data_IF_214842552170
#
_entry.id   IF_214842552170
#
_cell.length_a   1.000
_cell.length_b   1.000
_cell.length_c   1.000
_cell.angle_alpha   90.00
_cell.angle_beta   90.00
_cell.angle_gamma   90.00
#
_symmetry.space_group_name_H-M   'P 1'
#
loop_
_entity.id
_entity.type
_entity.pdbx_description
1 polymer ?
#
# COMPACT_ATOMS: atom_id res chain seq x y z
N UNK A 1 -15.27 23.11 1.80
CA UNK A 1 -13.98 22.46 1.13
C UNK A 1 -14.85 21.31 0.09
N UNK A 2 -14.41 22.04 -1.30
CA UNK A 2 -15.29 20.73 -2.63
C UNK A 2 -14.16 19.07 -2.21
N UNK A 3 -15.50 19.27 -2.30
CA UNK A 3 -14.99 17.37 -2.71
C UNK A 3 -14.44 16.54 -3.65
N UNK A 4 -14.60 17.70 -4.73
CA UNK A 4 -13.59 17.63 -5.97
C UNK A 4 -12.00 17.89 -5.91
N UNK A 5 -11.39 18.16 -4.82
CA UNK A 5 -10.22 18.50 -4.53
C UNK A 5 -9.49 17.25 -3.60
N UNK A 6 -10.16 16.29 -2.69
CA UNK A 6 -9.89 15.68 -1.89
C UNK A 6 -9.66 14.67 -2.65
N UNK A 7 -10.23 14.27 -3.76
CA UNK A 7 -9.93 12.90 -4.98
C UNK A 7 -8.69 13.14 -5.75
N UNK A 8 -8.29 14.12 -5.86
CA UNK A 8 -6.75 14.99 -6.44
C UNK A 8 -5.68 14.95 -5.31
N UNK A 9 -5.25 13.69 -4.39
CA UNK A 9 -4.49 13.48 -3.79
C UNK A 9 -3.90 11.99 -3.41
N UNK A 10 -2.55 12.08 -3.44
CA UNK A 10 -1.98 11.02 -3.74
C UNK A 10 -2.09 10.18 -2.42
N UNK A 11 -2.12 11.07 -1.31
CA UNK A 11 -2.56 10.19 0.03
C UNK A 11 -3.82 10.19 -0.20
N UNK A 12 -4.68 10.61 -0.16
CA UNK A 12 -6.29 10.30 -0.61
C UNK A 12 -6.32 8.54 -1.08
N UNK A 13 -5.98 8.62 -2.05
CA UNK A 13 -6.17 7.39 -2.90
C UNK A 13 -5.47 6.33 -2.35
N UNK A 14 -4.09 6.46 -2.27
CA UNK A 14 -3.08 5.52 -1.26
C UNK A 14 -3.93 4.73 -0.12
N UNK A 15 -4.10 6.16 1.05
CA UNK A 15 -4.87 5.62 2.03
C UNK A 15 -6.42 4.93 2.12
N UNK A 16 -7.05 5.47 1.27
CA UNK A 16 -7.71 4.63 0.93
C UNK A 16 -8.02 2.85 0.53
N UNK A 17 -7.06 2.68 -0.62
CA UNK A 17 -6.55 1.19 -0.75
C UNK A 17 -5.98 0.84 0.79
N UNK A 18 -4.83 1.17 1.56
CA UNK A 18 -4.59 0.63 2.72
C UNK A 18 -5.88 0.07 3.56
N UNK A 19 -6.82 1.15 3.64
CA UNK A 19 -7.97 0.73 4.42
C UNK A 19 -8.71 -0.57 3.61
N UNK A 20 -8.85 -0.80 2.27
CA UNK A 20 -9.44 -2.15 2.10
C UNK A 20 -8.74 -3.07 2.43
N UNK A 21 -7.82 -2.83 2.03
CA UNK A 21 -6.65 -4.30 2.36
C UNK A 21 -6.43 -4.74 3.45
N UNK A 22 -6.06 -3.69 4.49
CA UNK A 22 -6.36 -4.76 5.97
C UNK A 22 -7.29 -4.32 6.72
N UNK A 23 -8.51 -3.76 6.07
CA UNK A 23 -10.10 -4.68 6.45
C UNK A 23 -10.19 -6.43 6.24
N UNK A 24 -9.38 -6.90 4.75
CA UNK A 24 -9.17 -7.83 4.75
C UNK A 24 -8.01 -8.72 5.95
N UNK A 25 -7.02 -8.17 6.25
CA UNK A 25 -6.48 -8.46 6.89
C UNK A 25 -6.90 -8.50 8.28
N UNK A 26 -7.39 -7.69 8.86
CA UNK A 26 -7.88 -7.96 10.23
C UNK A 26 -8.82 -8.81 10.16
N UNK A 27 -9.87 -9.04 9.48
CA UNK A 27 -10.86 -10.14 9.13
C UNK A 27 -9.85 -11.33 8.92
N UNK A 28 -9.41 -11.48 8.59
CA UNK A 28 -8.33 -12.95 9.11
C UNK A 28 -7.75 -13.15 10.08
N UNK A 29 -7.24 -11.85 10.94
CA UNK A 29 -6.93 -11.96 12.31
C UNK A 29 -7.87 -12.35 13.03
N UNK A 30 -8.71 -11.72 13.15
CA UNK A 30 -10.61 -11.99 13.99
C UNK A 30 -11.01 -13.24 14.14
N UNK A 31 -10.50 -14.26 13.09
CA UNK A 31 -10.79 -15.30 13.12
C UNK A 31 -12.69 -15.76 12.60
N UNK A 32 -13.10 -14.43 12.30
CA UNK A 32 -14.60 -14.49 12.11
C UNK A 32 -15.01 -15.89 11.13
N UNK A 33 -14.31 -15.96 9.77
CA UNK A 33 -14.19 -16.64 9.31
C UNK A 33 -14.11 -18.20 9.83
N UNK A 34 -15.50 -18.77 9.53
CA UNK A 34 -15.36 -20.47 10.32
C UNK A 34 -15.05 -21.03 8.96
N UNK A 35 -15.22 -21.02 7.89
CA UNK A 35 -15.33 -21.76 6.84
C UNK A 35 -14.07 -21.89 5.99
N UNK A 36 -13.65 -22.76 6.28
CA UNK A 36 -11.73 -23.05 5.78
C UNK A 36 -11.65 -22.32 4.32
N UNK A 37 -12.82 -22.44 3.32
CA UNK A 37 -12.89 -22.58 1.88
C UNK A 37 -12.40 -20.73 1.12
N UNK A 38 -13.39 -20.52 2.43
CA UNK A 38 -13.56 -18.56 2.74
C UNK A 38 -12.34 -18.13 3.40
N UNK A 39 -11.93 -18.26 3.86
CA UNK A 39 -10.64 -18.14 4.89
C UNK A 39 -9.46 -18.30 3.63
N UNK A 40 -8.98 -19.32 3.11
CA UNK A 40 -8.56 -19.22 2.28
C UNK A 40 -8.92 -18.31 0.85
N UNK A 41 -9.79 -18.38 0.32
CA UNK A 41 -9.96 -17.11 -0.79
C UNK A 41 -9.81 -15.38 0.22
N UNK A 42 -10.13 -15.56 1.17
CA UNK A 42 -9.75 -14.44 2.02
C UNK A 42 -8.18 -13.70 2.17
N UNK A 43 -7.43 -14.96 2.47
CA UNK A 43 -6.06 -14.54 2.32
C UNK A 43 -5.43 -14.55 0.93
N UNK A 44 -6.07 -15.33 -0.20
CA UNK A 44 -5.25 -15.33 -1.42
C UNK A 44 -5.90 -13.82 -2.23
N UNK A 45 -7.23 -13.30 -1.70
CA UNK A 45 -7.24 -12.09 -1.99
C UNK A 45 -6.38 -11.05 -1.04
N UNK A 46 -5.92 -11.17 0.20
CA UNK A 46 -5.72 -9.95 0.73
C UNK A 46 -4.45 -10.06 0.28
N UNK A 47 -3.55 -11.32 -0.47
CA UNK A 47 -2.19 -11.35 -0.83
C UNK A 47 -1.99 -10.76 -2.20
N UNK A 48 -3.27 -11.21 -2.74
CA UNK A 48 -2.99 -10.29 -4.10
C UNK A 48 -3.19 -8.60 -4.52
N UNK A 49 -4.05 -8.73 -3.71
CA UNK A 49 -4.23 -7.12 -3.79
C UNK A 49 -3.08 -6.31 -3.04
N UNK A 50 -2.56 -6.62 -2.07
CA UNK A 50 -1.27 -6.36 -1.03
C UNK A 50 -0.32 -6.20 -2.28
N UNK A 51 -0.32 -7.34 -3.11
CA UNK A 51 1.34 -7.01 -4.44
C UNK A 51 0.87 -6.33 -5.88
N UNK A 52 -0.82 -6.41 -5.53
CA UNK A 52 -1.18 -5.25 -6.59
C UNK A 52 -0.73 -4.06 -6.42
N UNK A 53 -1.39 -3.67 -4.94
CA UNK A 53 -0.73 -2.17 -4.44
C UNK A 53 1.00 -1.99 -4.22
N UNK A 54 1.52 -2.70 -4.22
CA UNK A 54 3.12 -2.51 -3.94
C UNK A 54 3.67 -2.33 -5.47
N UNK A 55 3.20 -2.94 -6.28
CA UNK A 55 3.58 -2.63 -7.81
C UNK A 55 3.20 -1.62 -8.26
N UNK A 56 1.83 -1.10 -7.83
CA UNK A 56 1.02 0.09 -8.52
C UNK A 56 1.87 1.37 -7.76
N UNK A 57 2.91 1.33 -6.93
CA UNK A 57 3.33 2.05 -5.95
C UNK A 57 4.62 1.96 -6.87
N UNK A 58 5.41 1.05 -7.05
CA UNK A 58 6.60 0.94 -7.39
C UNK A 58 6.86 1.55 -8.68
N UNK A 59 5.51 1.44 -9.66
CA UNK A 59 5.42 1.72 -11.23
C UNK A 59 4.93 3.56 -11.16
N UNK A 60 4.16 3.66 -10.30
CA UNK A 60 3.85 5.06 -10.66
C UNK A 60 4.39 5.97 -9.59
N UNK A 61 5.06 6.04 -8.71
CA UNK A 61 5.35 6.56 -7.43
C UNK A 61 6.96 5.98 -7.43
N UNK A 62 7.59 5.26 -7.19
CA UNK A 62 8.91 5.29 -7.27
C UNK A 62 9.99 4.93 -8.49
N UNK A 63 9.06 4.98 -9.22
CA UNK A 63 9.96 5.31 -10.99
C UNK A 63 9.99 6.82 -11.54
N UNK A 64 9.89 7.78 -10.94
CA UNK A 64 9.66 8.99 -11.35
C UNK A 64 11.33 9.67 -11.25
N UNK A 65 11.85 9.90 -11.98
CA UNK A 65 12.95 10.59 -12.94
C UNK A 65 13.70 11.58 -11.98
N UNK A 66 12.26 12.35 -11.88
CA UNK A 66 13.20 13.88 -10.96
C UNK A 66 12.63 14.26 -9.36
N UNK A 67 12.26 12.64 -8.71
CA UNK A 67 12.09 12.99 -7.86
C UNK A 67 12.64 13.49 -6.77
N UNK A 68 12.82 14.77 -6.44
CA UNK A 68 13.54 15.68 -5.82
C UNK A 68 14.28 15.49 -4.36
N UNK A 69 14.70 15.99 -3.45
CA UNK A 69 15.46 15.85 -2.60
C UNK A 69 15.93 14.23 -2.09
N UNK A 70 17.50 14.25 -2.00
CA UNK A 70 18.16 13.13 -1.19
C UNK A 70 17.12 12.23 -0.58
N UNK A 71 16.66 12.98 0.18
CA UNK A 71 15.46 12.36 1.46
C UNK A 71 14.62 11.59 0.97
N UNK A 72 13.99 11.66 -0.24
CA UNK A 72 12.88 11.43 -0.88
C UNK A 72 13.48 10.13 -1.14
N UNK A 73 14.42 10.02 -1.88
CA UNK A 73 14.82 8.83 -2.60
C UNK A 73 15.66 7.92 -1.38
N UNK A 74 16.09 8.35 -0.29
CA UNK A 74 16.49 7.36 0.86
C UNK A 74 15.10 6.68 1.22
N UNK A 75 13.99 7.64 1.69
CA UNK A 75 12.74 7.03 1.23
C UNK A 75 12.02 5.76 0.92
N UNK A 76 12.37 6.04 -0.51
CA UNK A 76 12.14 5.01 -1.41
C UNK A 76 12.87 3.44 -1.69
N UNK A 77 14.21 4.10 -0.99
CA UNK A 77 14.96 2.54 -0.70
C UNK A 77 14.45 1.29 0.02
N UNK A 78 14.09 2.55 1.38
CA UNK A 78 13.34 1.71 2.36
C UNK A 78 12.37 1.02 2.32
N UNK A 79 11.19 2.09 1.41
CA UNK A 79 10.18 1.40 1.25
C UNK A 79 10.01 0.04 0.16
N UNK A 80 11.32 0.41 -0.54
CA UNK A 80 11.60 -0.66 -1.15
C UNK A 80 11.91 -2.33 -1.03
N UNK A 81 12.89 -1.92 0.49
CA UNK A 81 13.39 -3.20 0.97
C UNK A 81 11.92 -3.88 2.14
N UNK A 82 11.36 -2.88 2.70
CA UNK A 82 10.24 -3.09 3.11
C UNK A 82 9.35 -4.41 2.26
N UNK A 83 8.96 -3.84 0.91
CA UNK A 83 8.18 -4.41 0.19
C UNK A 83 8.94 -5.78 -0.36
N UNK A 84 10.16 -5.72 -0.60
CA UNK A 84 10.74 -7.24 -0.89
C UNK A 84 10.56 -8.09 0.81
N UNK A 85 10.72 -7.30 1.90
CA UNK A 85 10.20 -8.29 3.13
C UNK A 85 9.19 -8.75 2.96
N UNK A 86 8.02 -8.11 3.16
CA UNK A 86 6.96 -8.03 3.03
C UNK A 86 6.39 -9.35 1.89
N UNK A 87 6.79 -8.90 0.60
CA UNK A 87 6.66 -10.21 -0.57
C UNK A 87 6.95 -11.85 -0.19
N UNK A 88 8.23 -11.97 0.80
CA UNK A 88 8.61 -13.04 1.24
C UNK A 88 7.84 -13.61 2.32
N UNK A 89 7.62 -12.70 3.28
CA UNK A 89 6.49 -12.97 4.66
C UNK A 89 5.08 -13.57 4.18
N UNK A 90 4.72 -13.39 2.39
CA UNK A 90 3.67 -13.32 1.91
C UNK A 90 3.67 -15.04 1.49
N UNK A 91 4.73 -15.09 1.34
CA UNK A 91 4.74 -16.86 0.72
C UNK A 91 4.66 -17.29 1.57
N UNK A 92 5.33 -17.24 3.19
CA UNK A 92 4.75 -18.41 3.90
C UNK A 92 3.27 -17.95 4.76
N UNK A 93 2.78 -16.99 4.42
CA UNK A 93 1.40 -16.38 5.43
C UNK A 93 0.09 -17.30 5.00
N UNK A 94 0.36 -18.38 3.94
CA UNK A 94 -0.70 -19.94 4.33
C UNK A 94 -0.54 -20.28 5.26
N UNK A 95 0.49 -20.56 6.12
CA UNK A 95 0.69 -21.45 7.26
C UNK A 95 -0.06 -20.95 8.57
N UNK A 96 -0.43 -19.41 8.38
CA UNK A 96 -1.10 -18.83 9.86
C UNK A 96 -0.26 -19.29 11.22
N UNK A 97 1.17 -19.34 11.35
CA UNK A 97 1.73 -19.17 12.72
C UNK A 97 1.80 -18.52 13.24
N UNK A 98 1.48 -18.07 14.16
CA UNK A 98 1.43 -17.00 14.88
C UNK A 98 2.54 -15.89 15.20
N UNK A 99 3.92 -16.16 15.17
CA UNK A 99 4.93 -15.31 14.86
C UNK A 99 5.02 -14.80 13.10
N UNK A 100 4.60 -15.29 12.24
CA UNK A 100 5.01 -14.82 10.93
C UNK A 100 3.53 -13.61 11.03
N UNK A 101 2.30 -14.05 11.50
CA UNK A 101 1.37 -12.86 11.45
C UNK A 101 1.56 -11.81 12.10
N UNK A 102 2.20 -12.07 13.55
CA UNK A 102 2.52 -10.96 14.37
C UNK A 102 3.68 -9.70 13.74
N UNK A 103 4.57 -10.67 12.94
CA UNK A 103 5.83 -9.71 12.24
C UNK A 103 5.06 -9.28 10.42
N UNK A 104 4.20 -9.72 10.30
CA UNK A 104 3.76 -9.13 9.27
C UNK A 104 2.79 -7.91 8.88
N UNK A 105 1.99 -8.25 10.54
CA UNK A 105 1.05 -6.89 11.19
C UNK A 105 2.11 -6.17 11.61
N UNK A 106 3.24 -6.12 11.84
CA UNK A 106 4.61 -5.23 12.78
C UNK A 106 5.14 -4.68 11.22
N UNK A 107 5.17 -5.18 10.57
CA UNK A 107 5.80 -4.71 9.31
C UNK A 107 5.39 -3.79 8.39
N UNK A 108 3.85 -3.92 7.91
CA UNK A 108 2.69 -3.15 7.47
C UNK A 108 2.06 -2.20 8.35
N UNK A 109 2.43 -2.01 9.58
CA UNK A 109 1.91 -0.85 10.68
C UNK A 109 2.96 0.22 10.37
N UNK A 110 4.48 -0.38 10.55
CA UNK A 110 5.52 0.43 10.08
C UNK A 110 5.78 1.52 8.84
N UNK A 111 5.12 0.07 8.08
CA UNK A 111 5.24 0.67 6.11
C UNK A 111 3.94 1.39 5.99
N UNK A 112 2.97 1.23 6.27
CA UNK A 112 1.57 2.59 6.40
C UNK A 112 2.22 3.89 7.10
N UNK A 113 2.69 3.72 8.34
CA UNK A 113 2.96 4.80 8.82
C UNK A 113 3.92 5.59 8.23
N UNK A 114 5.13 4.80 7.64
CA UNK A 114 6.18 6.09 6.62
C UNK A 114 5.27 6.63 5.89
N UNK A 115 4.13 6.03 5.03
CA UNK A 115 4.16 6.14 3.52
C UNK A 115 2.82 7.53 4.00
N UNK A 116 1.38 7.38 4.56
CA UNK A 116 0.43 7.67 4.84
C UNK A 116 1.00 8.91 6.08
N UNK A 117 2.05 8.77 6.96
CA UNK A 117 2.45 9.64 7.62
C UNK A 117 4.10 10.52 7.11
N UNK A 118 4.34 10.35 6.24
CA UNK A 118 5.48 11.21 5.65
C UNK A 118 5.29 11.21 4.07
N UNK A 119 5.05 10.04 3.17
CA UNK A 119 5.97 9.89 1.88
C UNK A 119 4.47 10.36 1.19
N UNK A 120 3.31 10.11 1.46
CA UNK A 120 2.43 10.76 0.40
C UNK A 120 1.87 12.06 0.73
N UNK A 121 2.09 12.16 2.20
CA UNK A 121 1.76 14.00 2.01
C UNK A 121 3.04 14.85 1.75
N UNK A 122 4.48 14.38 1.61
CA UNK A 122 5.37 15.38 0.92
C UNK A 122 5.33 14.69 -0.36
N UNK A 123 4.87 14.20 -1.20
CA UNK A 123 4.45 14.26 -2.83
C UNK A 123 3.42 15.05 -3.36
N UNK A 124 2.45 15.28 -2.21
CA UNK A 124 1.30 15.73 -2.17
C UNK A 124 1.55 17.18 -2.20
N UNK A 125 2.99 17.65 -1.69
CA UNK A 125 3.02 19.06 -1.14
C UNK A 125 4.57 19.59 -2.10
N UNK A 126 5.59 18.86 -2.43
CA UNK A 126 6.65 19.19 -2.93
C UNK A 126 6.37 18.67 -4.45
N UNK A 127 6.12 17.90 -5.71
CA UNK A 127 5.41 17.43 -6.47
C UNK A 127 4.96 18.83 -6.94
N UNK A 128 5.43 19.35 -8.36
CA UNK A 128 4.73 20.11 -9.47
C UNK A 128 2.85 19.13 -9.70
N UNK A 129 2.14 20.39 -9.81
CA UNK A 129 1.01 19.40 -10.55
C UNK A 129 0.90 18.79 -11.93
N UNK A 130 2.26 19.26 -12.79
CA UNK A 130 2.33 18.54 -14.35
C UNK A 130 2.38 16.48 -13.47
N UNK A 131 3.65 16.52 -12.40
CA UNK A 131 4.07 15.13 -11.93
C UNK A 131 3.01 14.57 -11.55
N UNK A 132 2.54 15.44 -10.16
CA UNK A 132 1.10 15.02 -9.33
C UNK A 132 0.22 14.65 -10.40
N UNK A 133 -0.35 15.13 -11.23
CA UNK A 133 -1.51 15.04 -12.59
C UNK A 133 -1.29 13.17 -13.05
N UNK A 134 0.62 13.07 -13.22
CA UNK A 134 0.90 12.19 -13.70
C UNK A 134 0.52 10.97 -13.06
N UNK A 135 0.97 10.98 -11.45
CA UNK A 135 1.01 9.85 -10.56
C UNK A 135 -0.60 9.62 -10.45
N UNK A 136 -1.27 10.67 -10.28
CA UNK A 136 -2.92 10.15 -9.73
C UNK A 136 -3.40 9.61 -10.57
N UNK A 137 -2.96 10.09 -12.27
CA UNK A 137 -3.53 9.20 -13.63
C UNK A 137 -3.18 8.18 -13.53
N UNK A 138 -2.00 7.48 -13.10
CA UNK A 138 -1.65 5.84 -13.24
C UNK A 138 -2.18 5.01 -11.96
N UNK A 139 -2.52 6.22 -10.81
CA UNK A 139 -3.22 5.22 -9.84
C UNK A 139 -4.20 4.93 -9.83
N UNK A 140 -5.05 6.02 -11.17
CA UNK A 140 -6.74 5.84 -11.32
C UNK A 140 -7.01 4.41 -12.53
N UNK A 141 -5.50 4.49 -12.98
CA UNK A 141 -5.82 3.42 -13.86
C UNK A 141 -6.03 1.61 -13.71
N UNK A 142 -4.25 1.79 -12.18
CA UNK A 142 -3.63 0.87 -11.61
C UNK A 142 -4.37 0.17 -10.44
N UNK A 143 -5.89 1.38 -10.11
CA UNK A 143 -6.39 1.23 -8.70
C UNK A 143 -7.43 -0.21 -9.10
N UNK A 144 -7.21 -1.17 -7.88
CA UNK A 144 -8.30 -2.22 -8.16
C UNK A 144 -9.49 -1.94 -7.86
N UNK A 145 -9.75 -0.89 -6.92
CA UNK A 145 -10.89 -0.71 -6.08
C UNK A 145 -11.66 0.61 -7.05
N UNK A 146 -11.07 1.29 -7.78
CA UNK A 146 -11.76 2.18 -8.64
C UNK A 146 -11.96 3.48 -8.01
N UNK A 147 -11.07 4.51 -7.70
CA UNK A 147 -11.73 5.86 -6.79
C UNK A 147 -12.50 6.66 -7.78
#
# INVERSE_FOLDING_TARGET
MNFKNMQNSITFLMSNEHKVIFAKFNKILDGSVVDKKEMLELIKSFKDDLLAHMKLEEQAIFNIEDIGSNEMKQIFVKLLEEHSQIRRMLVDFARLDEETVDDLKDILAKHEALEAGTLYPKLDRELSDYLKEEILKKLSEGSVYGV
#
